data_IF_855262759454
#
_entry.id   IF_855262759454
#
_cell.length_a   1.000
_cell.length_b   1.000
_cell.length_c   1.000
_cell.angle_alpha   90.00
_cell.angle_beta   90.00
_cell.angle_gamma   90.00
#
_symmetry.space_group_name_H-M   'P 1'
#
loop_
_entity.id
_entity.type
_entity.pdbx_description
1 polymer ?
#
# COMPACT_ATOMS: atom_id res chain seq x y z
N UNK A 1 16.24 -3.13 2.07
CA UNK A 1 17.20 -2.82 0.91
C UNK A 1 17.47 -1.49 0.66
N UNK A 2 16.85 -0.06 -0.02
CA UNK A 2 17.54 0.80 0.43
C UNK A 2 18.01 1.49 1.80
N UNK A 3 17.98 1.23 2.51
CA UNK A 3 18.79 1.50 3.82
C UNK A 3 20.01 0.66 3.77
N UNK A 4 20.50 -0.68 3.79
CA UNK A 4 21.34 -1.05 3.75
C UNK A 4 22.47 -0.58 2.55
N UNK A 5 21.35 -0.33 1.22
CA UNK A 5 22.33 0.24 -0.23
C UNK A 5 23.25 1.83 0.26
N UNK A 6 22.38 2.66 0.73
CA UNK A 6 22.31 3.74 1.20
C UNK A 6 23.57 3.73 2.55
N UNK A 7 23.80 2.56 3.54
CA UNK A 7 24.70 2.39 4.77
C UNK A 7 26.15 2.07 3.78
N UNK A 8 25.92 0.91 2.79
CA UNK A 8 26.82 1.22 2.07
C UNK A 8 27.72 1.92 1.22
N UNK A 9 26.99 2.71 1.02
CA UNK A 9 27.51 3.69 0.01
C UNK A 9 27.05 3.48 -1.54
N UNK A 10 26.51 2.75 -1.77
CA UNK A 10 25.69 2.20 -3.06
C UNK A 10 24.33 3.20 -3.74
N UNK A 11 24.16 2.83 -5.18
CA UNK A 11 23.47 3.35 -5.83
C UNK A 11 22.16 2.99 -5.13
N UNK A 12 20.55 3.55 -4.94
CA UNK A 12 19.43 2.83 -5.02
C UNK A 12 18.74 2.34 -6.57
N UNK A 13 18.34 1.40 -6.84
CA UNK A 13 18.03 1.03 -8.10
C UNK A 13 16.79 2.02 -8.04
N UNK A 14 16.43 2.56 -9.28
CA UNK A 14 15.17 2.94 -9.95
C UNK A 14 14.09 2.19 -9.54
N UNK A 15 13.91 0.86 -9.70
CA UNK A 15 12.77 0.08 -9.70
C UNK A 15 12.49 -0.02 -7.92
N UNK A 16 13.60 0.65 -7.10
CA UNK A 16 12.98 0.50 -5.56
C UNK A 16 12.05 1.69 -5.30
N UNK A 17 10.90 1.15 -4.86
CA UNK A 17 10.33 2.10 -4.16
C UNK A 17 10.73 3.06 -2.59
N UNK A 18 10.75 1.84 -1.86
CA UNK A 18 10.97 2.32 -0.29
C UNK A 18 12.60 3.57 -0.33
N UNK A 19 12.62 4.25 0.85
CA UNK A 19 13.37 4.95 1.09
C UNK A 19 14.78 4.45 2.40
N UNK A 20 15.44 4.85 1.89
CA UNK A 20 16.40 4.76 3.35
C UNK A 20 15.54 5.39 4.83
N UNK A 21 16.12 4.31 5.53
CA UNK A 21 15.81 4.41 7.01
C UNK A 21 17.29 5.41 7.58
N UNK A 22 18.08 5.69 7.45
CA UNK A 22 19.34 6.18 7.70
C UNK A 22 19.28 7.01 8.24
N UNK A 23 18.26 8.42 8.10
CA UNK A 23 18.05 9.36 8.28
C UNK A 23 17.57 9.76 9.72
N UNK A 24 16.20 8.66 9.55
CA UNK A 24 15.96 8.07 11.29
C UNK A 24 16.60 7.47 12.04
N UNK A 25 17.70 6.80 11.80
CA UNK A 25 18.33 5.90 12.21
C UNK A 25 19.99 7.04 13.01
N UNK A 26 19.47 7.79 12.97
CA UNK A 26 21.07 8.58 12.69
C UNK A 26 19.90 9.75 14.03
N UNK A 27 18.34 9.86 14.52
CA UNK A 27 17.45 10.58 14.93
C UNK A 27 17.46 12.01 14.10
N UNK A 28 17.24 12.17 12.94
CA UNK A 28 17.10 12.89 12.34
C UNK A 28 15.23 12.72 11.58
N UNK A 29 14.72 13.85 11.41
CA UNK A 29 13.42 13.65 11.55
C UNK A 29 12.77 14.76 10.22
N UNK A 30 13.35 13.90 9.08
CA UNK A 30 12.89 14.19 7.60
C UNK A 30 11.46 14.99 7.69
N UNK A 31 11.37 16.48 7.08
CA UNK A 31 10.02 16.95 7.08
C UNK A 31 9.01 16.53 5.81
N UNK A 32 9.82 16.08 4.91
CA UNK A 32 9.13 15.42 3.83
C UNK A 32 8.85 13.69 3.82
N UNK A 33 8.71 13.14 4.97
CA UNK A 33 8.83 11.83 5.27
C UNK A 33 7.35 11.73 5.07
N UNK A 34 7.05 10.03 4.47
CA UNK A 34 5.54 9.60 4.44
C UNK A 34 5.16 9.39 5.86
N UNK A 35 3.68 9.71 5.52
CA UNK A 35 2.53 10.18 6.43
C UNK A 35 1.84 8.55 6.98
N UNK A 36 2.36 7.68 5.81
CA UNK A 36 1.44 6.88 5.85
C UNK A 36 2.13 5.38 5.31
N UNK A 37 1.74 4.40 5.26
CA UNK A 37 2.52 2.68 5.27
C UNK A 37 1.49 2.01 3.86
N UNK A 38 1.59 1.30 3.41
CA UNK A 38 0.71 0.59 2.13
C UNK A 38 1.51 -0.42 2.13
N UNK A 39 0.43 -1.41 2.16
CA UNK A 39 1.50 -2.48 1.84
C UNK A 39 0.11 -3.58 1.15
N UNK A 40 0.52 -4.75 0.26
CA UNK A 40 -0.56 -5.36 -0.25
C UNK A 40 -0.42 -7.06 -0.06
N UNK A 41 -1.48 -8.03 0.36
CA UNK A 41 -1.21 -8.84 0.58
C UNK A 41 -2.34 -10.01 -0.27
N UNK A 42 -2.02 -11.11 -0.64
CA UNK A 42 -3.23 -12.26 -1.23
C UNK A 42 -2.69 -13.69 -0.60
N UNK A 43 -4.15 -13.50 0.17
CA UNK A 43 -4.20 -14.73 1.01
C UNK A 43 -4.42 -15.85 0.81
N UNK A 44 -4.83 -16.22 -0.63
CA UNK A 44 -5.25 -17.14 -1.57
C UNK A 44 -4.53 -18.68 -0.30
N UNK A 45 -4.71 -19.70 -0.37
CA UNK A 45 -4.16 -21.35 -0.21
C UNK A 45 -4.17 -21.90 -1.26
N UNK A 46 -3.55 -21.86 -2.09
CA UNK A 46 -2.67 -22.83 -3.20
C UNK A 46 -2.73 -23.90 -3.15
N UNK A 47 -2.33 -24.66 -2.24
CA UNK A 47 -3.18 -26.24 -2.00
C UNK A 47 -4.48 -26.66 -1.16
N UNK A 48 -4.56 -25.81 -0.24
CA UNK A 48 -6.16 -26.54 0.40
C UNK A 48 -7.19 -25.93 -0.28
N UNK A 49 -7.40 -24.28 -0.65
CA UNK A 49 -8.60 -23.45 -1.21
C UNK A 49 -9.62 -23.26 -0.16
N UNK A 50 -8.99 -23.48 1.46
CA UNK A 50 -9.85 -23.06 2.45
C UNK A 50 -10.38 -21.85 2.44
N UNK A 51 -9.63 -20.91 2.22
CA UNK A 51 -9.78 -19.37 2.64
C UNK A 51 -11.14 -19.11 1.39
N UNK A 52 -10.73 -18.77 0.57
CA UNK A 52 -11.85 -19.29 -0.72
C UNK A 52 -13.35 -20.26 -0.89
N UNK A 53 -13.33 -21.76 -0.24
CA UNK A 53 -14.25 -22.52 0.25
C UNK A 53 -14.91 -21.51 1.54
N UNK A 54 -14.10 -20.77 2.87
CA UNK A 54 -14.53 -20.46 3.67
C UNK A 54 -15.34 -19.31 3.35
N UNK A 55 -14.37 -18.46 2.75
CA UNK A 55 -15.40 -16.91 2.14
C UNK A 55 -16.27 -17.44 0.69
N UNK A 56 -16.40 -18.08 0.31
CA UNK A 56 -17.20 -18.09 -0.82
C UNK A 56 -16.94 -17.18 -2.50
N UNK A 57 -15.57 -16.84 -2.59
CA UNK A 57 -14.65 -16.28 -2.94
C UNK A 57 -13.97 -16.94 -3.88
N UNK A 58 -13.18 -16.67 -5.20
CA UNK A 58 -12.54 -16.87 -6.53
C UNK A 58 -10.94 -17.06 -5.67
N UNK A 59 -10.26 -17.15 -5.85
CA UNK A 59 -8.65 -17.31 -6.07
C UNK A 59 -8.24 -15.81 -5.89
N UNK A 60 -8.79 -16.04 -7.42
CA UNK A 60 -8.47 -14.05 -7.69
C UNK A 60 -8.71 -12.89 -6.85
N UNK A 61 -9.89 -13.20 -6.24
CA UNK A 61 -10.64 -12.66 -5.31
C UNK A 61 -9.76 -12.40 -3.74
N UNK A 62 -8.65 -13.11 -3.74
CA UNK A 62 -7.84 -13.13 -2.06
C UNK A 62 -7.31 -12.34 -2.04
N UNK A 63 -7.35 -11.12 -1.82
CA UNK A 63 -6.11 -10.08 -1.88
C UNK A 63 -7.11 -8.70 -1.26
N UNK A 64 -5.95 -8.24 -0.77
CA UNK A 64 -6.49 -6.82 -0.23
C UNK A 64 -5.33 -6.34 -0.21
N UNK A 65 -5.60 -4.82 -0.12
CA UNK A 65 -4.68 -3.64 0.39
C UNK A 65 -4.94 -2.97 1.46
N UNK A 66 -4.06 -2.26 1.80
CA UNK A 66 -3.67 -1.47 3.39
C UNK A 66 -3.25 -0.29 3.20
N UNK A 67 -3.89 0.70 3.36
CA UNK A 67 -2.99 1.68 4.26
C UNK A 67 -3.42 2.21 5.39
N UNK A 68 -2.76 2.63 6.53
CA UNK A 68 -2.37 3.04 7.88
C UNK A 68 -1.57 4.39 7.72
N UNK A 69 -2.10 5.17 8.25
CA UNK A 69 -1.49 6.91 9.07
C UNK A 69 -1.39 6.41 10.36
N UNK A 70 -0.97 7.67 11.53
CA UNK A 70 -1.44 7.52 12.63
C UNK A 70 -2.74 7.31 13.23
N UNK A 71 -3.28 7.75 12.19
CA UNK A 71 -5.13 7.57 12.97
C UNK A 71 -5.55 6.68 12.44
N UNK A 72 -5.69 6.11 11.06
CA UNK A 72 -6.66 5.50 10.37
C UNK A 72 -5.91 4.41 10.06
N UNK A 73 -6.63 3.27 10.04
CA UNK A 73 -6.49 2.19 9.28
C UNK A 73 -7.39 1.17 8.08
N UNK A 74 -7.44 1.83 6.98
CA UNK A 74 -8.00 1.40 6.50
C UNK A 74 -7.74 -0.02 5.52
N UNK A 75 -8.43 -1.21 4.79
CA UNK A 75 -8.46 -2.29 4.69
C UNK A 75 -9.81 -2.48 3.36
N UNK A 76 -8.74 -2.70 1.76
CA UNK A 76 -10.07 -2.70 0.58
C UNK A 76 -9.89 -3.93 0.07
N UNK A 77 -10.23 -5.01 0.19
CA UNK A 77 -10.65 -6.21 -0.01
C UNK A 77 -11.20 -6.41 -1.74
N UNK A 78 -10.63 -6.96 -2.31
CA UNK A 78 -11.25 -7.24 -3.75
C UNK A 78 -12.47 -7.72 -3.97
N UNK A 79 -12.90 -8.53 -3.21
CA UNK A 79 -14.48 -9.12 -2.80
C UNK A 79 -14.90 -9.27 -1.36
N UNK A 80 -14.48 -8.49 -0.57
CA UNK A 80 -15.42 -8.42 0.76
C UNK A 80 -15.16 -7.07 1.37
N UNK A 81 -15.82 -6.69 2.29
CA UNK A 81 -16.39 -5.22 2.98
C UNK A 81 -15.13 -4.91 3.55
N UNK A 82 -15.00 -3.50 3.44
CA UNK A 82 -14.24 -2.90 3.83
C UNK A 82 -13.55 -2.87 5.23
N UNK A 83 -12.79 -2.61 6.01
CA UNK A 83 -12.61 -2.08 7.13
C UNK A 83 -11.88 -1.01 7.22
N UNK A 84 -12.32 -0.50 8.85
CA UNK A 84 -12.01 1.22 8.67
C UNK A 84 -11.68 0.94 10.36
N UNK A 85 -10.23 1.13 10.67
CA UNK A 85 -9.84 1.62 12.44
C UNK A 85 -9.76 2.47 12.99
N UNK A 86 -10.26 3.60 13.63
CA UNK A 86 -9.63 4.95 14.13
C UNK A 86 -8.21 4.00 15.21
N UNK A 87 -7.09 3.78 14.89
CA UNK A 87 -6.08 3.82 15.81
C UNK A 87 -6.20 4.81 16.83
N UNK A 88 -6.31 5.67 17.17
CA UNK A 88 -6.51 6.65 18.42
C UNK A 88 -7.43 6.42 19.68
N UNK A 89 -8.70 5.63 19.70
CA UNK A 89 -9.69 5.69 19.87
C UNK A 89 -9.97 4.28 20.32
N UNK A 90 -10.05 3.42 19.12
CA UNK A 90 -9.41 1.11 18.88
C UNK A 90 -8.03 1.51 18.87
N UNK A 91 -7.25 1.40 19.14
CA UNK A 91 -5.79 0.93 19.48
C UNK A 91 -5.13 -0.92 19.12
N UNK A 92 -6.98 -1.77 19.93
CA UNK A 92 -7.08 -2.85 19.49
C UNK A 92 -7.77 -3.26 17.92
N UNK A 93 -8.09 -2.10 17.63
CA UNK A 93 -8.82 -2.73 15.77
C UNK A 93 -9.86 -3.51 16.43
N UNK A 94 -10.84 -3.87 17.17
CA UNK A 94 -11.96 -4.50 17.70
C UNK A 94 -13.35 -3.56 16.70
N UNK A 95 -13.33 -2.60 16.43
CA UNK A 95 -14.46 -1.96 15.91
C UNK A 95 -14.28 -1.46 14.43
N UNK A 96 -14.96 -2.32 13.20
CA UNK A 96 -15.32 -1.53 12.10
C UNK A 96 -15.78 -0.24 11.98
N UNK A 97 -15.60 0.30 11.81
CA UNK A 97 -16.52 1.71 11.24
C UNK A 97 -16.24 2.01 9.85
N UNK A 98 -16.03 1.08 8.87
CA UNK A 98 -16.62 1.59 7.24
C UNK A 98 -17.68 1.35 7.18
N UNK A 99 -18.50 0.78 8.08
CA UNK A 99 -19.91 0.60 7.87
C UNK A 99 -21.11 1.36 8.49
N UNK A 100 -20.23 2.21 9.02
CA UNK A 100 -20.91 3.66 9.75
C UNK A 100 -21.52 4.96 8.70
N UNK A 101 -22.33 5.47 8.75
CA UNK A 101 -22.88 6.56 7.88
C UNK A 101 -21.78 7.35 8.16
N UNK A 102 -21.35 8.08 9.15
CA UNK A 102 -20.64 9.40 9.50
C UNK A 102 -19.16 8.84 9.05
N UNK A 103 -18.68 7.72 8.83
CA UNK A 103 -17.88 7.43 8.17
C UNK A 103 -17.05 7.15 7.10
N UNK A 104 -18.54 7.55 6.57
CA UNK A 104 -18.69 7.18 4.67
C UNK A 104 -17.50 8.33 3.65
N UNK A 105 -17.26 9.21 4.09
CA UNK A 105 -16.17 10.20 3.55
C UNK A 105 -14.88 10.15 3.83
N UNK A 106 -14.59 9.45 5.27
CA UNK A 106 -13.37 9.07 5.63
C UNK A 106 -12.91 7.15 4.79
N UNK A 107 -13.88 6.86 4.73
CA UNK A 107 -13.67 5.62 3.74
C UNK A 107 -13.36 6.22 2.42
N UNK A 108 -13.90 6.86 1.59
CA UNK A 108 -13.56 7.46 0.67
C UNK A 108 -12.09 8.22 0.10
N UNK A 109 -12.06 8.90 1.53
CA UNK A 109 -10.64 9.59 1.51
C UNK A 109 -10.05 8.57 0.81
N UNK A 110 -9.39 7.56 1.90
CA UNK A 110 -8.69 6.63 2.64
C UNK A 110 -8.65 5.06 1.19
N UNK A 111 -9.74 5.19 0.55
CA UNK A 111 -9.95 4.78 -0.83
C UNK A 111 -9.56 5.37 -1.72
N UNK A 112 -9.58 6.58 -1.93
CA UNK A 112 -8.54 7.55 -3.08
C UNK A 112 -7.52 7.65 -2.72
N UNK A 113 -7.04 7.59 -1.80
CA UNK A 113 -5.08 7.80 -1.29
C UNK A 113 -4.90 6.57 -1.32
N UNK A 114 -5.39 5.06 -1.77
CA UNK A 114 -4.80 3.87 -1.76
C UNK A 114 -4.96 3.55 -3.32
N UNK A 115 -5.68 4.06 -3.75
CA UNK A 115 -6.00 4.11 -5.56
C UNK A 115 -4.70 5.16 -6.25
N UNK A 116 -4.93 6.46 -5.45
CA UNK A 116 -3.29 7.28 -5.90
C UNK A 116 -2.08 6.77 -5.31
N UNK A 117 -2.04 6.35 -4.40
CA UNK A 117 -0.71 5.62 -4.15
C UNK A 117 -0.36 4.10 -5.05
N UNK A 118 -1.81 3.00 -5.83
CA UNK A 118 -1.62 2.30 -6.50
C UNK A 118 -1.18 2.48 -8.10
N UNK A 119 -1.73 3.18 -8.43
CA UNK A 119 -1.76 4.42 -9.95
C UNK A 119 -0.08 5.11 -9.80
N UNK A 120 0.47 5.50 -8.99
CA UNK A 120 2.15 5.92 -8.46
C UNK A 120 2.45 4.94 -8.87
N UNK A 121 3.02 3.72 -7.90
CA UNK A 121 3.52 2.66 -7.73
C UNK A 121 3.33 1.61 -8.55
N UNK A 122 2.11 0.83 -9.12
CA UNK A 122 2.02 -0.53 -9.65
C UNK A 122 3.38 -0.39 -10.80
N UNK A 123 3.17 -1.50 -11.20
CA UNK A 123 3.98 -1.89 -11.78
C UNK A 123 4.66 -0.98 -12.92
N UNK A 124 5.59 -0.58 -13.16
CA UNK A 124 6.02 0.72 -14.09
C UNK A 124 6.56 0.24 -15.45
N UNK A 125 6.53 -1.10 -15.99
CA UNK A 125 6.85 -1.32 -17.24
C UNK A 125 6.52 -0.80 -17.99
N UNK A 126 5.87 -0.04 -18.72
CA UNK A 126 4.76 0.86 -19.56
C UNK A 126 5.01 2.25 -18.90
N UNK A 127 4.68 2.91 -18.03
CA UNK A 127 4.58 3.65 -17.21
C UNK A 127 6.18 4.32 -16.94
N UNK A 128 7.36 3.76 -17.59
CA UNK A 128 8.45 4.16 -17.50
C UNK A 128 9.37 4.68 -18.33
N UNK A 129 8.24 4.41 -19.49
CA UNK A 129 8.56 4.26 -21.26
C UNK A 129 7.61 5.48 -21.68
N UNK A 130 8.67 6.18 -22.96
CA UNK A 130 8.10 7.31 -23.72
C UNK A 130 7.95 6.84 -24.88
N UNK A 131 6.74 7.34 -25.45
CA UNK A 131 6.93 7.21 -27.20
C UNK A 131 7.29 9.01 -27.65
N UNK A 132 8.23 8.67 -28.63
CA UNK A 132 8.74 9.31 -29.15
C UNK A 132 9.24 9.42 -30.52
N UNK A 133 9.25 10.04 -31.50
CA UNK A 133 9.50 9.61 -32.66
C UNK A 133 10.27 8.87 -33.21
N UNK A 134 11.41 8.22 -32.59
CA UNK A 134 12.43 7.21 -32.47
C UNK A 134 12.09 5.83 -31.74
N UNK A 135 10.85 5.67 -31.70
CA UNK A 135 9.98 4.87 -30.92
C UNK A 135 9.64 5.10 -29.39
N UNK A 136 9.59 3.70 -28.80
CA UNK A 136 9.28 3.82 -27.16
C UNK A 136 11.14 3.65 -26.42
N UNK A 137 11.40 4.23 -25.69
CA UNK A 137 12.70 4.50 -24.91
C UNK A 137 12.01 4.86 -23.59
N UNK A 138 12.61 4.74 -22.60
CA UNK A 138 12.73 4.88 -21.19
C UNK A 138 13.02 5.97 -21.16
N UNK A 139 11.83 5.94 -19.70
CA UNK A 139 12.23 7.78 -19.01
C UNK A 139 13.37 7.97 -18.48
N UNK A 140 14.02 8.96 -18.46
CA UNK A 140 15.38 9.31 -18.05
C UNK A 140 14.88 9.41 -16.53
#
# INVERSE_FOLDING_TARGET
MPTVLDWLGLEKPRACDGRSLLPLLRGDTPADWRNAIFFEHDFRTVVTQKAEVTLGITSDQCSYAVIRDDRFKYVHFAALPPLLFDLVEDPDETTNLAEWPDMTPTVLHYAQRMLDWRLTHAERTLTNMMITQAGVVSRP
#
